data_IF_260225757794
#
_entry.id   IF_260225757794
#
_cell.length_a   1.000
_cell.length_b   1.000
_cell.length_c   1.000
_cell.angle_alpha   90.00
_cell.angle_beta   90.00
_cell.angle_gamma   90.00
#
_symmetry.space_group_name_H-M   'P 1'
#
loop_
_entity.id
_entity.type
_entity.pdbx_description
1 polymer ?
#
# COMPACT_ATOMS: atom_id res chain seq x y z
N UNK A 1 24.77 43.85 -3.47
CA UNK A 1 24.50 42.95 -4.53
C UNK A 1 25.22 41.87 -3.75
N UNK A 2 23.99 41.09 -2.75
CA UNK A 2 24.26 39.82 -1.95
C UNK A 2 24.18 38.92 -2.72
N UNK A 3 25.63 37.89 -2.34
CA UNK A 3 25.68 37.00 -2.67
C UNK A 3 24.73 35.67 -2.01
N UNK A 4 24.45 34.67 -3.13
CA UNK A 4 23.55 34.03 -2.36
C UNK A 4 24.85 32.90 -2.01
N UNK A 5 24.97 32.22 -0.66
CA UNK A 5 25.86 31.33 -0.73
C UNK A 5 24.69 29.91 -0.77
N UNK A 6 25.30 28.75 -1.64
CA UNK A 6 24.41 27.82 -2.65
C UNK A 6 24.77 27.19 -0.50
N UNK A 7 24.08 26.58 0.19
CA UNK A 7 23.67 26.07 1.16
C UNK A 7 24.01 24.52 0.40
N UNK A 8 25.41 24.20 0.43
CA UNK A 8 25.80 22.96 0.26
C UNK A 8 24.89 21.90 0.59
N UNK A 9 24.49 20.77 0.43
CA UNK A 9 23.62 20.06 0.63
C UNK A 9 24.23 18.80 1.53
N UNK A 10 23.98 18.84 2.35
CA UNK A 10 24.95 17.94 3.83
C UNK A 10 24.95 16.32 2.62
N UNK A 11 26.42 16.21 2.97
CA UNK A 11 27.24 15.22 2.34
C UNK A 11 26.73 13.85 2.39
N UNK A 12 25.51 13.21 2.85
CA UNK A 12 24.44 12.00 3.52
C UNK A 12 24.18 11.55 1.69
N UNK A 13 24.47 11.87 0.38
CA UNK A 13 23.97 11.21 -0.79
C UNK A 13 24.64 9.85 -0.87
N UNK A 14 25.98 9.20 0.15
CA UNK A 14 26.50 8.34 -0.65
C UNK A 14 25.56 6.82 0.18
N UNK A 15 25.88 6.95 1.48
CA UNK A 15 24.58 6.19 2.04
C UNK A 15 22.92 5.66 1.79
N UNK A 16 22.83 6.64 1.24
CA UNK A 16 21.29 6.49 0.60
C UNK A 16 21.41 6.19 -0.86
N UNK A 17 22.16 6.70 -1.56
CA UNK A 17 22.70 5.73 -2.86
C UNK A 17 22.86 4.26 -2.87
N UNK A 18 24.02 4.28 -1.62
CA UNK A 18 24.09 2.43 -1.33
C UNK A 18 22.82 1.84 -0.71
N UNK A 19 21.93 2.28 -0.26
CA UNK A 19 20.62 1.79 0.41
C UNK A 19 19.54 1.61 -0.97
N UNK A 20 19.84 2.56 -1.51
CA UNK A 20 18.77 2.76 -2.78
C UNK A 20 18.88 1.81 -3.90
N UNK A 21 20.38 1.45 -3.99
CA UNK A 21 21.02 0.25 -4.88
C UNK A 21 20.70 -0.98 -4.16
N UNK A 22 20.80 -1.10 -2.80
CA UNK A 22 20.46 -2.49 -2.30
C UNK A 22 19.27 -2.78 -2.48
N UNK A 23 18.46 -2.30 -2.56
CA UNK A 23 16.83 -1.88 -2.80
C UNK A 23 16.52 -2.64 -3.95
N UNK A 24 16.90 -2.38 -4.84
CA UNK A 24 16.57 -2.40 -6.08
C UNK A 24 17.17 -3.82 -6.57
N UNK A 25 18.40 -4.40 -6.03
CA UNK A 25 19.11 -5.81 -6.50
C UNK A 25 18.38 -6.57 -5.47
N UNK A 26 18.11 -6.40 -4.08
CA UNK A 26 16.89 -6.99 -3.41
C UNK A 26 15.75 -7.26 -4.09
N UNK A 27 15.51 -6.89 -4.80
CA UNK A 27 14.04 -6.75 -5.35
C UNK A 27 14.02 -7.84 -6.62
N UNK A 28 15.14 -7.45 -7.29
CA UNK A 28 15.37 -7.80 -8.79
C UNK A 28 16.45 -9.18 -8.88
N UNK A 29 16.48 -9.28 -7.36
CA UNK A 29 17.20 -10.58 -7.60
C UNK A 29 16.76 -11.85 -6.83
N UNK A 30 16.19 -11.50 -6.17
CA UNK A 30 15.00 -12.67 -5.29
C UNK A 30 14.09 -13.70 -6.56
N UNK A 31 14.59 -13.37 -7.97
CA UNK A 31 13.88 -14.15 -8.96
C UNK A 31 14.28 -15.51 -8.24
N UNK A 32 13.27 -16.46 -7.89
CA UNK A 32 13.40 -17.67 -7.68
C UNK A 32 14.02 -18.23 -8.81
N UNK A 33 14.86 -19.17 -8.94
CA UNK A 33 15.93 -19.85 -10.64
C UNK A 33 15.22 -20.30 -11.17
N UNK A 34 13.80 -20.55 -10.95
CA UNK A 34 12.86 -21.43 -12.32
C UNK A 34 11.36 -20.66 -12.48
N UNK A 35 11.25 -19.03 -11.95
CA UNK A 35 10.51 -18.38 -12.11
C UNK A 35 9.80 -18.24 -13.36
N UNK A 36 10.87 -17.90 -14.21
CA UNK A 36 10.24 -17.71 -15.67
C UNK A 36 9.61 -18.78 -16.20
N UNK A 37 10.44 -20.48 -15.92
CA UNK A 37 9.89 -21.31 -16.97
C UNK A 37 8.59 -21.48 -15.91
N UNK A 38 8.69 -21.56 -14.89
CA UNK A 38 6.86 -21.29 -14.25
C UNK A 38 6.41 -20.75 -14.61
N UNK A 39 6.33 -19.21 -15.27
CA UNK A 39 5.22 -18.56 -15.61
C UNK A 39 4.74 -18.94 -16.84
N UNK A 40 5.74 -19.14 -17.67
CA UNK A 40 6.11 -19.82 -19.16
C UNK A 40 4.76 -20.64 -19.29
N UNK A 41 5.09 -22.05 -18.22
CA UNK A 41 3.74 -22.72 -18.22
C UNK A 41 2.85 -22.78 -17.86
N UNK A 42 2.56 -21.93 -16.75
CA UNK A 42 1.41 -21.96 -16.39
C UNK A 42 0.95 -20.84 -17.67
N UNK A 43 1.55 -19.76 -18.37
CA UNK A 43 0.82 -19.60 -19.70
C UNK A 43 0.37 -19.95 -20.23
N UNK A 44 0.93 -20.93 -20.76
CA UNK A 44 0.58 -21.99 -21.87
C UNK A 44 -0.41 -23.17 -21.40
N UNK A 45 -0.45 -23.45 -20.57
CA UNK A 45 -1.58 -24.59 -19.66
C UNK A 45 -2.85 -23.84 -19.82
N UNK A 46 -2.87 -22.65 -19.31
CA UNK A 46 -4.04 -21.32 -18.52
C UNK A 46 -4.38 -21.09 -20.22
N UNK A 47 -3.44 -21.26 -21.49
CA UNK A 47 -4.28 -20.64 -22.94
C UNK A 47 -4.68 -21.70 -23.43
N UNK A 48 -4.11 -23.10 -23.39
CA UNK A 48 -4.79 -24.05 -23.58
C UNK A 48 -6.20 -24.38 -23.00
N UNK A 49 -6.15 -23.99 -21.52
CA UNK A 49 -7.50 -24.51 -20.87
C UNK A 49 -8.48 -23.67 -21.02
N UNK A 50 -8.18 -22.25 -21.90
CA UNK A 50 -9.07 -21.99 -21.90
C UNK A 50 -9.84 -21.70 -23.51
N UNK A 51 -8.80 -22.09 -24.03
CA UNK A 51 -9.23 -22.82 -24.99
C UNK A 51 -10.62 -23.53 -25.39
N UNK A 52 -9.74 -24.68 -24.47
CA UNK A 52 -10.81 -25.83 -24.44
C UNK A 52 -12.05 -25.15 -23.75
N UNK A 53 -11.89 -24.36 -22.75
CA UNK A 53 -13.07 -24.20 -22.28
C UNK A 53 -14.22 -23.04 -22.86
N UNK A 54 -13.51 -22.59 -24.37
CA UNK A 54 -14.09 -21.78 -24.57
C UNK A 54 -14.97 -22.39 -26.07
N UNK A 55 -14.08 -23.22 -26.49
CA UNK A 55 -14.98 -24.06 -27.44
C UNK A 55 -15.96 -25.13 -27.21
N UNK A 56 -15.79 -25.23 -25.85
CA UNK A 56 -16.79 -26.36 -25.10
C UNK A 56 -18.13 -25.32 -25.10
N UNK A 57 -17.80 -24.18 -24.47
CA UNK A 57 -18.81 -22.63 -23.84
C UNK A 57 -19.63 -22.51 -24.84
N UNK A 58 -18.95 -22.47 -26.46
CA UNK A 58 -19.25 -22.19 -27.50
C UNK A 58 -19.76 -23.39 -28.73
N UNK A 59 -19.84 -24.33 -28.13
CA UNK A 59 -19.92 -25.84 -29.31
C UNK A 59 -21.71 -26.06 -29.03
N UNK A 60 -22.23 -26.16 -29.89
CA UNK A 60 -23.90 -26.65 -29.48
C UNK A 60 -23.84 -28.17 -29.72
N UNK A 61 -24.79 -28.58 -28.88
CA UNK A 61 -25.48 -30.12 -28.15
C UNK A 61 -24.66 -31.11 -29.48
N UNK A 62 -25.76 -31.30 -30.29
CA UNK A 62 -25.54 -31.53 -31.26
C UNK A 62 -24.12 -32.03 -32.02
N UNK A 63 -23.14 -31.39 -31.85
CA UNK A 63 -21.73 -31.46 -31.99
C UNK A 63 -20.83 -32.10 -31.67
N UNK A 64 -21.23 -31.89 -29.85
CA UNK A 64 -20.63 -33.02 -29.36
C UNK A 64 -21.28 -34.31 -29.19
N UNK A 65 -22.71 -34.74 -28.71
CA UNK A 65 -23.45 -35.89 -29.16
C UNK A 65 -23.18 -36.45 -30.48
N UNK A 66 -22.78 -36.22 -31.72
CA UNK A 66 -22.99 -36.50 -33.13
C UNK A 66 -21.39 -37.08 -33.44
N UNK A 67 -20.84 -36.51 -33.23
CA UNK A 67 -18.83 -36.15 -33.81
C UNK A 67 -17.99 -36.66 -32.39
N UNK A 68 -18.85 -36.31 -31.19
CA UNK A 68 -17.49 -36.70 -30.31
C UNK A 68 -18.26 -38.08 -29.23
N UNK A 69 -19.10 -38.43 -29.47
CA UNK A 69 -19.93 -39.83 -29.40
C UNK A 69 -19.86 -39.37 -27.76
N UNK A 70 -19.94 -38.20 -26.85
CA UNK A 70 -19.93 -38.44 -25.59
C UNK A 70 -21.56 -37.83 -24.81
N UNK A 71 -22.08 -38.73 -24.42
CA UNK A 71 -23.48 -38.77 -24.00
C UNK A 71 -23.63 -38.39 -22.50
N UNK A 72 -22.55 -37.89 -21.83
CA UNK A 72 -22.63 -37.98 -20.24
C UNK A 72 -21.10 -36.51 -20.06
N UNK A 73 -21.97 -35.24 -20.20
CA UNK A 73 -21.23 -34.14 -19.51
C UNK A 73 -22.12 -33.42 -19.12
N UNK A 74 -21.88 -32.15 -17.89
CA UNK A 74 -22.80 -31.37 -17.16
C UNK A 74 -23.46 -30.65 -18.00
N UNK A 75 -24.51 -30.12 -17.73
CA UNK A 75 -24.79 -28.95 -18.13
C UNK A 75 -24.39 -27.58 -18.64
N UNK A 76 -24.13 -27.04 -20.19
CA UNK A 76 -23.64 -25.85 -20.83
C UNK A 76 -24.06 -24.54 -19.41
N UNK A 77 -24.89 -24.38 -18.75
CA UNK A 77 -25.12 -23.62 -17.74
C UNK A 77 -23.69 -23.45 -16.77
N UNK A 78 -22.91 -24.41 -16.83
CA UNK A 78 -22.07 -24.05 -16.08
C UNK A 78 -20.76 -22.95 -16.54
N UNK A 79 -20.54 -23.23 -18.06
CA UNK A 79 -20.30 -22.38 -18.36
C UNK A 79 -20.31 -20.78 -18.21
N UNK A 80 -21.12 -20.26 -17.89
CA UNK A 80 -22.12 -18.74 -17.57
C UNK A 80 -21.88 -19.26 -15.81
N UNK A 81 -22.02 -19.98 -15.20
CA UNK A 81 -22.09 -19.95 -13.76
C UNK A 81 -20.62 -19.61 -13.34
N UNK A 82 -19.83 -20.13 -13.93
CA UNK A 82 -18.58 -19.89 -13.18
C UNK A 82 -17.89 -18.96 -13.08
N UNK A 83 -17.94 -18.12 -14.64
CA UNK A 83 -17.46 -16.72 -15.03
C UNK A 83 -18.39 -15.53 -13.37
N UNK A 84 -19.85 -15.74 -13.93
CA UNK A 84 -20.67 -14.76 -13.20
C UNK A 84 -20.55 -14.92 -11.48
N UNK A 85 -20.37 -15.98 -11.20
CA UNK A 85 -20.06 -16.47 -9.46
C UNK A 85 -18.68 -15.63 -9.29
N UNK A 86 -17.53 -16.24 -10.15
CA UNK A 86 -16.07 -15.46 -9.81
C UNK A 86 -16.31 -13.98 -9.61
N UNK A 87 -17.12 -13.41 -10.94
CA UNK A 87 -17.00 -11.73 -10.65
C UNK A 87 -18.03 -11.31 -9.08
N UNK A 88 -18.83 -11.99 -9.48
CA UNK A 88 -19.78 -11.59 -7.76
C UNK A 88 -18.74 -11.70 -6.59
N UNK A 89 -18.14 -13.23 -6.46
CA UNK A 89 -16.74 -13.29 -5.12
C UNK A 89 -15.97 -12.24 -5.43
N UNK A 90 -15.81 -11.89 -6.26
CA UNK A 90 -14.30 -10.79 -6.66
C UNK A 90 -14.73 -9.25 -5.73
N UNK A 91 -16.28 -9.38 -6.28
CA UNK A 91 -16.45 -7.75 -6.14
C UNK A 91 -17.04 -8.15 -4.37
N UNK A 92 -17.29 -9.00 -3.45
CA UNK A 92 -17.54 -9.54 -1.99
C UNK A 92 -16.40 -9.24 -1.52
N UNK A 93 -15.37 -9.63 -2.39
CA UNK A 93 -13.82 -9.65 -1.58
C UNK A 93 -13.25 -8.04 -1.69
N UNK A 94 -13.75 -7.80 -2.40
CA UNK A 94 -13.05 -5.88 -2.50
C UNK A 94 -14.05 -5.54 -1.56
N UNK A 95 -15.72 -5.32 -1.44
CA UNK A 95 -16.32 -5.00 -0.57
C UNK A 95 -15.86 -5.28 0.80
N UNK A 96 -16.01 -6.82 0.72
CA UNK A 96 -14.90 -7.07 2.21
C UNK A 96 -13.93 -6.33 3.24
N UNK A 97 -12.78 -5.97 2.08
CA UNK A 97 -11.41 -5.72 2.13
C UNK A 97 -11.77 -3.96 2.75
N UNK A 98 -12.70 -3.71 1.99
CA UNK A 98 -12.56 -1.93 1.92
C UNK A 98 -13.75 -2.12 3.51
N UNK A 99 -14.11 -2.37 3.89
CA UNK A 99 -14.68 -2.55 5.37
C UNK A 99 -14.17 -3.15 5.97
N UNK A 100 -13.53 -4.26 6.36
CA UNK A 100 -12.41 -4.53 7.10
C UNK A 100 -10.99 -3.64 7.54
N UNK A 101 -10.91 -2.69 6.12
CA UNK A 101 -9.77 -1.82 6.30
C UNK A 101 -10.59 -0.61 6.94
N UNK A 102 -11.74 -0.30 6.75
CA UNK A 102 -12.44 1.35 7.27
C UNK A 102 -12.64 0.93 9.05
N UNK A 103 -13.18 -0.27 8.94
CA UNK A 103 -13.44 -0.66 10.43
C UNK A 103 -12.62 -1.42 11.60
N UNK A 104 -11.72 -1.95 10.91
CA UNK A 104 -10.42 -2.66 12.24
C UNK A 104 -8.94 -2.39 11.95
N UNK A 105 -8.62 -1.75 10.48
CA UNK A 105 -7.08 -1.32 10.41
C UNK A 105 -7.17 0.00 10.66
N UNK A 106 -8.10 1.28 10.41
CA UNK A 106 -8.27 2.76 10.31
C UNK A 106 -8.83 2.73 11.60
N UNK A 107 -8.09 4.03 12.05
CA UNK A 107 -8.89 4.87 13.12
C UNK A 107 -10.14 5.69 12.63
N UNK A 108 -11.06 5.52 13.63
CA UNK A 108 -12.35 6.55 12.99
C UNK A 108 -11.63 7.78 12.50
N UNK A 109 -12.49 8.42 11.99
CA UNK A 109 -12.09 9.50 10.58
C UNK A 109 -11.71 10.64 11.70
N UNK A 110 -12.65 10.89 12.61
CA UNK A 110 -12.93 11.91 13.78
C UNK A 110 -11.40 11.86 14.89
N UNK A 111 -10.85 10.62 14.54
CA UNK A 111 -9.71 10.36 15.51
C UNK A 111 -8.06 11.36 15.29
N UNK A 112 -7.97 12.08 16.18
CA UNK A 112 -6.42 12.75 16.55
C UNK A 112 -5.55 11.48 16.12
N UNK A 113 -5.34 10.11 16.21
CA UNK A 113 -3.98 9.59 16.00
C UNK A 113 -4.07 9.10 14.65
N UNK A 114 -5.03 9.41 13.72
CA UNK A 114 -4.62 9.71 12.22
C UNK A 114 -3.39 11.14 11.78
N UNK A 115 -3.84 11.76 13.03
CA UNK A 115 -2.77 13.14 12.25
C UNK A 115 -1.40 13.06 13.42
N UNK A 116 -0.81 12.28 14.26
CA UNK A 116 0.09 11.98 14.78
C UNK A 116 0.55 10.73 14.96
N UNK A 117 2.30 10.67 14.23
CA UNK A 117 2.82 9.89 14.35
C UNK A 117 4.51 9.79 15.64
N UNK A 118 4.86 8.86 15.24
CA UNK A 118 6.22 9.07 16.38
C UNK A 118 7.24 10.08 16.54
N UNK A 119 7.16 11.01 14.73
CA UNK A 119 8.34 11.64 14.34
C UNK A 119 7.55 13.10 14.73
N UNK A 120 6.16 13.59 15.17
CA UNK A 120 5.08 14.23 15.52
C UNK A 120 6.36 15.51 16.64
N UNK A 121 6.47 16.37 16.37
CA UNK A 121 6.94 17.56 17.36
C UNK A 121 6.08 18.53 17.61
N UNK A 122 5.87 18.72 18.75
CA UNK A 122 5.07 19.49 20.17
C UNK A 122 5.90 20.35 20.78
N UNK A 123 5.14 22.05 20.68
CA UNK A 123 5.76 22.88 21.05
C UNK A 123 5.68 23.12 22.56
N UNK A 124 7.00 23.08 23.07
CA UNK A 124 7.43 22.79 24.76
C UNK A 124 7.65 21.09 25.49
N UNK A 125 7.45 20.45 24.16
CA UNK A 125 8.27 19.05 24.34
C UNK A 125 9.80 18.78 24.62
N UNK A 126 9.96 18.26 25.58
CA UNK A 126 11.66 18.30 25.98
C UNK A 126 11.81 16.91 25.79
N UNK A 127 11.87 16.70 23.84
CA UNK A 127 12.89 15.16 23.28
C UNK A 127 11.18 14.54 23.55
N UNK A 128 10.29 14.43 22.37
CA UNK A 128 9.53 13.47 22.17
C UNK A 128 10.04 11.95 21.78
N UNK A 129 11.11 11.57 22.07
CA UNK A 129 11.69 10.74 22.15
C UNK A 129 11.89 9.62 23.02
N UNK A 130 11.08 10.38 24.62
CA UNK A 130 10.49 9.44 25.93
C UNK A 130 8.90 9.18 26.15
N UNK A 131 7.95 9.95 25.27
CA UNK A 131 6.73 10.10 25.88
C UNK A 131 6.01 8.97 25.02
N UNK A 132 5.31 8.38 26.19
CA UNK A 132 4.19 7.24 25.86
C UNK A 132 3.03 7.96 24.72
N UNK A 133 3.13 6.78 23.66
CA UNK A 133 1.81 7.28 22.95
C UNK A 133 0.85 7.93 23.45
N UNK A 134 -0.20 7.15 24.39
CA UNK A 134 -0.99 8.17 24.78
C UNK A 134 -0.84 9.18 25.45
N UNK A 135 0.48 9.63 25.87
CA UNK A 135 0.65 10.87 26.62
C UNK A 135 1.00 12.17 25.01
N UNK A 136 1.55 11.43 23.72
CA UNK A 136 1.53 12.12 23.14
C UNK A 136 -0.24 12.97 22.04
N UNK A 137 -0.72 11.75 22.08
CA UNK A 137 -2.26 11.99 21.85
C UNK A 137 -3.15 12.99 22.83
N UNK A 138 -2.69 12.59 24.24
CA UNK A 138 -3.48 13.90 25.36
C UNK A 138 -3.01 15.13 24.80
N UNK A 139 -1.72 15.44 24.39
CA UNK A 139 -1.09 16.74 24.16
C UNK A 139 -1.57 17.39 22.43
N UNK A 140 -1.69 16.23 22.06
CA UNK A 140 -2.07 16.82 20.39
C UNK A 140 -3.76 17.44 20.01
N UNK A 141 -4.56 17.07 21.59
CA UNK A 141 -6.06 17.25 21.51
C UNK A 141 -5.99 18.63 21.91
N UNK A 142 -4.93 18.72 23.15
CA UNK A 142 -4.65 20.36 23.64
C UNK A 142 -4.68 21.13 22.44
N UNK A 143 -3.69 21.23 21.47
CA UNK A 143 -3.20 21.57 20.48
C UNK A 143 -4.30 21.89 19.25
N UNK A 144 -4.81 21.17 18.94
CA UNK A 144 -6.19 20.86 17.51
C UNK A 144 -7.28 21.40 17.79
N UNK A 145 -7.61 21.31 19.09
CA UNK A 145 -8.88 22.72 19.22
C UNK A 145 -8.31 23.68 19.57
N UNK A 146 -6.95 23.86 20.06
CA UNK A 146 -6.46 25.73 20.63
C UNK A 146 -5.62 25.87 19.45
N UNK A 147 -5.97 27.33 18.93
CA UNK A 147 -4.94 27.95 18.03
C UNK A 147 -3.70 28.40 19.15
N UNK A 148 -2.45 27.59 18.95
CA UNK A 148 -1.16 28.58 19.73
C UNK A 148 -1.30 29.76 19.36
N UNK A 149 -1.79 30.75 20.59
CA UNK A 149 -2.08 32.08 20.59
C UNK A 149 -0.75 32.97 20.11
N UNK A 150 0.44 32.09 19.59
CA UNK A 150 1.19 32.75 19.30
C UNK A 150 2.40 32.38 18.16
N UNK A 151 2.26 31.50 17.56
CA UNK A 151 2.86 30.98 16.43
C UNK A 151 2.25 31.32 14.89
N UNK A 152 1.35 32.21 14.95
CA UNK A 152 1.06 32.46 13.73
C UNK A 152 1.96 33.30 12.88
N UNK A 153 2.72 33.87 13.47
CA UNK A 153 3.66 35.34 12.41
C UNK A 153 5.17 34.70 12.26
N UNK A 154 5.30 33.59 13.14
CA UNK A 154 6.81 33.09 13.37
C UNK A 154 7.37 32.38 11.89
N UNK A 155 8.65 33.33 11.44
CA UNK A 155 9.26 32.38 10.21
C UNK A 155 9.40 30.88 10.22
N UNK A 156 9.18 30.41 8.99
CA UNK A 156 8.92 28.71 9.17
C UNK A 156 10.83 28.85 9.74
N UNK A 157 11.97 29.27 9.57
CA UNK A 157 13.05 29.10 9.98
C UNK A 157 12.54 29.08 11.69
N UNK A 158 12.13 29.82 12.46
CA UNK A 158 12.65 29.57 13.73
C UNK A 158 11.65 28.62 14.66
N UNK A 159 10.42 28.60 13.60
CA UNK A 159 9.52 27.43 13.98
C UNK A 159 10.35 25.86 14.07
N UNK A 160 11.16 25.99 12.49
CA UNK A 160 12.11 24.60 12.29
C UNK A 160 13.01 24.62 13.71
N UNK A 161 13.52 25.73 13.88
CA UNK A 161 14.60 25.72 15.41
C UNK A 161 13.74 25.40 16.30
N UNK A 162 12.57 26.11 16.71
CA UNK A 162 12.26 25.56 18.08
C UNK A 162 12.08 24.49 18.07
N UNK A 163 10.86 24.02 17.77
CA UNK A 163 10.58 22.06 17.30
C UNK A 163 11.79 21.49 17.37
N UNK A 164 12.82 21.41 16.57
CA UNK A 164 14.11 20.96 16.33
C UNK A 164 15.25 20.96 15.89
N UNK A 165 15.86 22.11 17.08
CA UNK A 165 16.93 22.10 17.85
C UNK A 165 17.19 20.98 18.25
N UNK A 166 18.16 20.26 17.79
CA UNK A 166 18.82 19.05 18.46
C UNK A 166 19.28 19.40 20.09
N UNK A 167 18.54 19.14 21.29
CA UNK A 167 19.26 19.24 22.58
C UNK A 167 20.48 18.44 22.29
N UNK A 168 21.15 18.25 21.29
CA UNK A 168 22.26 17.69 21.81
C UNK A 168 23.60 18.26 22.04
N UNK A 169 23.53 18.60 23.31
CA UNK A 169 25.00 19.38 23.88
C UNK A 169 24.56 19.87 25.30
N UNK A 170 24.25 19.08 26.26
CA UNK A 170 25.36 19.08 28.02
C UNK A 170 25.27 17.88 28.44
#
# INVERSE_FOLDING_TARGET
MSLRSRTASPDIQPVEDSLARQSDVTVSTNITPYAEYKGFFMYVLSALVLVLWTCWALLPEWFIQDYLSIHYYPDNYWSLAIPAYSLMAMLFVYIALALYNTEVKTFPLDDIRNFIDEHSAFAGAVGTSGLSHHQQVARAVEYVHKAPSGVWDLPITLVNEVLYSDKEST
#
